data_IF_746589428288
#
_entry.id   IF_746589428288
#
_cell.length_a   1.000
_cell.length_b   1.000
_cell.length_c   1.000
_cell.angle_alpha   90.00
_cell.angle_beta   90.00
_cell.angle_gamma   90.00
#
_symmetry.space_group_name_H-M   'P 1'
#
loop_
_entity.id
_entity.type
_entity.pdbx_description
1 polymer ?
#
# COMPACT_ATOMS: atom_id res chain seq x y z
N UNK A 1 4.56 12.82 -7.43
CA UNK A 1 5.28 11.39 -7.64
C UNK A 1 5.12 11.35 -8.76
N UNK A 2 6.03 10.47 -9.92
CA UNK A 2 5.90 9.80 -10.82
C UNK A 2 5.68 8.67 -10.99
N UNK A 3 6.04 8.21 -11.97
CA UNK A 3 5.67 6.27 -12.08
C UNK A 3 6.99 6.01 -11.78
N UNK A 4 8.39 6.52 -12.71
CA UNK A 4 9.42 6.25 -12.28
C UNK A 4 9.85 5.86 -10.57
N UNK A 5 9.31 7.33 -10.10
CA UNK A 5 9.83 7.62 -8.46
C UNK A 5 8.89 6.27 -7.78
N UNK A 6 7.51 6.45 -8.10
CA UNK A 6 6.70 5.20 -7.41
C UNK A 6 7.06 3.59 -7.72
N UNK A 7 7.55 3.46 -8.96
CA UNK A 7 8.51 1.85 -9.09
C UNK A 7 9.32 2.05 -7.96
N UNK A 8 10.43 3.04 -8.30
CA UNK A 8 11.84 2.90 -7.46
C UNK A 8 10.92 3.10 -5.55
N UNK A 9 10.22 3.11 -5.70
CA UNK A 9 9.59 2.85 -3.67
C UNK A 9 9.71 1.94 -3.59
N UNK A 10 8.38 1.12 -4.56
CA UNK A 10 8.31 0.08 -4.48
C UNK A 10 9.31 -1.21 -4.41
N UNK A 11 9.76 -0.96 -5.35
CA UNK A 11 11.56 -1.91 -5.90
C UNK A 11 11.76 -2.13 -4.31
N UNK A 12 12.27 -0.42 -3.35
CA UNK A 12 12.75 -0.51 -2.39
C UNK A 12 12.01 -1.15 -0.98
N UNK A 13 10.90 -1.60 -1.21
CA UNK A 13 10.06 -2.01 0.23
C UNK A 13 10.12 -3.46 -0.14
N UNK A 14 9.93 -4.15 -1.45
CA UNK A 14 10.67 -5.33 -1.27
C UNK A 14 9.80 -6.54 -0.96
N UNK A 15 8.41 -6.35 -0.86
CA UNK A 15 7.71 -7.16 -0.57
C UNK A 15 7.27 -7.91 -1.95
N UNK A 16 6.02 -8.99 -2.25
CA UNK A 16 5.66 -9.49 -3.31
C UNK A 16 5.15 -8.57 -3.93
N UNK A 17 3.91 -8.34 -3.21
CA UNK A 17 3.12 -7.29 -3.77
C UNK A 17 3.79 -5.77 -4.37
N UNK A 18 4.98 -5.53 -3.69
CA UNK A 18 5.09 -4.49 -3.93
C UNK A 18 6.26 -4.44 -5.13
N UNK A 19 6.94 -5.62 -5.47
CA UNK A 19 7.23 -6.36 -6.13
C UNK A 19 6.42 -5.94 -7.94
N UNK A 20 5.01 -7.00 -7.59
CA UNK A 20 4.48 -6.92 -8.37
C UNK A 20 3.31 -5.51 -9.06
N UNK A 21 3.47 -4.41 -7.78
CA UNK A 21 2.81 -3.42 -8.38
C UNK A 21 4.31 -2.75 -9.23
N UNK A 22 5.20 -2.82 -8.63
CA UNK A 22 6.31 -1.91 -9.46
C UNK A 22 6.37 -2.42 -10.96
N UNK A 23 6.07 -4.01 -11.06
CA UNK A 23 6.50 -4.52 -12.77
C UNK A 23 4.81 -4.35 -13.56
N UNK A 24 3.98 -4.08 -12.30
CA UNK A 24 2.85 -3.41 -13.50
C UNK A 24 2.68 -1.96 -14.05
N UNK A 25 3.29 -1.05 -12.43
CA UNK A 25 3.68 0.15 -13.54
C UNK A 25 4.61 0.49 -14.61
N UNK A 26 5.59 -0.60 -14.33
CA UNK A 26 7.07 -0.56 -15.81
C UNK A 26 6.33 -0.89 -16.85
N UNK A 27 4.92 -2.05 -16.93
CA UNK A 27 3.98 -2.39 -18.04
C UNK A 27 3.27 -1.62 -18.30
N UNK A 28 2.95 -0.63 -17.89
CA UNK A 28 2.07 0.94 -18.56
C UNK A 28 0.41 0.84 -17.44
N UNK A 29 0.44 -0.06 -16.18
CA UNK A 29 -0.54 0.18 -15.72
C UNK A 29 -0.89 1.81 -14.78
N UNK A 30 -2.21 2.22 -14.73
CA UNK A 30 -2.87 2.86 -14.58
C UNK A 30 -2.51 3.36 -13.06
N UNK A 31 -2.36 4.06 -12.55
CA UNK A 31 -2.11 4.52 -11.03
C UNK A 31 -2.07 6.20 -10.68
N UNK A 32 -2.58 6.25 -9.16
CA UNK A 32 -2.29 7.49 -9.03
C UNK A 32 -2.40 7.50 -7.66
N UNK A 33 -1.71 8.79 -7.21
CA UNK A 33 -1.06 9.17 -5.85
C UNK A 33 -1.66 10.26 -5.22
N UNK A 34 -2.91 10.06 -4.05
CA UNK A 34 -3.02 11.61 -3.29
C UNK A 34 -2.17 12.05 -2.76
N UNK A 35 -2.17 13.78 -3.07
CA UNK A 35 -1.03 14.89 -2.77
C UNK A 35 -1.39 15.13 -0.90
N UNK A 36 -2.96 14.46 -0.65
CA UNK A 36 -3.06 14.92 1.07
C UNK A 36 -2.66 13.68 1.60
N UNK A 37 -2.30 14.07 2.80
CA UNK A 37 -1.62 12.89 3.65
C UNK A 37 -2.68 12.81 4.60
N UNK A 38 -2.54 11.41 5.50
CA UNK A 38 -3.45 11.31 6.48
C UNK A 38 -3.11 10.38 7.40
N UNK A 39 -3.29 10.61 8.69
CA UNK A 39 -2.16 9.44 10.18
C UNK A 39 -2.59 8.44 9.40
N UNK A 40 -1.14 6.94 9.31
CA UNK A 40 -1.26 6.00 9.33
C UNK A 40 -2.61 4.91 10.31
N UNK A 41 -2.44 5.77 11.36
CA UNK A 41 -3.20 4.94 12.69
C UNK A 41 -5.04 5.09 12.20
N UNK A 42 -5.43 6.03 11.66
CA UNK A 42 -6.29 5.85 10.36
C UNK A 42 -6.69 5.47 9.64
N UNK A 43 -5.55 5.39 8.52
CA UNK A 43 -5.76 3.71 7.48
C UNK A 43 -5.67 2.55 8.51
N UNK A 44 -5.18 2.74 9.56
CA UNK A 44 -5.00 1.42 10.06
C UNK A 44 -6.33 0.48 10.43
N UNK A 45 -6.91 1.90 11.57
CA UNK A 45 -8.39 1.34 12.27
C UNK A 45 -9.22 1.04 11.24
N UNK A 46 -9.04 1.79 9.76
CA UNK A 46 -10.09 1.34 8.79
C UNK A 46 -9.70 -0.48 8.33
N UNK A 47 -8.84 -0.38 7.93
CA UNK A 47 -8.31 -1.70 7.40
C UNK A 47 -8.13 -2.68 8.82
N UNK A 48 -8.11 -3.12 9.52
CA UNK A 48 -7.68 -3.80 10.69
C UNK A 48 -9.39 -3.95 11.11
N UNK A 49 -10.61 -2.87 10.70
CA UNK A 49 -11.84 -3.48 10.86
C UNK A 49 -12.38 -3.94 9.86
N UNK A 50 -11.38 -4.04 8.59
CA UNK A 50 -11.58 -4.99 7.36
C UNK A 50 -11.13 -6.50 7.69
N UNK A 51 -10.05 -6.65 7.79
CA UNK A 51 -9.25 -7.51 8.53
C UNK A 51 -10.14 -8.64 9.21
N UNK A 52 -10.82 -7.91 10.61
CA UNK A 52 -11.38 -8.83 11.19
C UNK A 52 -12.74 -9.26 10.79
N UNK A 53 -13.30 -8.47 9.93
CA UNK A 53 -15.23 -9.08 9.21
C UNK A 53 -14.85 -10.31 7.96
N UNK A 54 -13.25 -9.70 7.16
CA UNK A 54 -12.88 -10.94 6.65
C UNK A 54 -11.97 -12.52 7.28
N UNK A 55 -11.79 -12.20 8.77
CA UNK A 55 -11.35 -13.50 9.53
C UNK A 55 -13.07 -14.07 9.80
N UNK A 56 -13.78 -13.21 10.50
CA UNK A 56 -15.16 -13.42 10.70
C UNK A 56 -16.25 -14.41 9.25
N UNK A 57 -15.81 -13.99 8.18
CA UNK A 57 -16.31 -14.70 6.64
C UNK A 57 -15.31 -16.00 6.80
N UNK A 58 -14.18 -15.96 7.16
CA UNK A 58 -13.46 -17.33 6.63
C UNK A 58 -13.16 -16.58 5.31
N UNK A 59 -12.40 -15.56 4.54
CA UNK A 59 -11.60 -14.97 3.86
C UNK A 59 -10.34 -15.06 4.01
N UNK A 60 -9.64 -16.08 2.93
CA UNK A 60 -8.25 -16.08 2.79
C UNK A 60 -7.30 -14.47 2.23
N UNK A 61 -6.93 -13.54 2.87
CA UNK A 61 -6.20 -12.78 2.99
C UNK A 61 -5.18 -12.85 2.09
N UNK A 62 -4.43 -11.98 1.41
CA UNK A 62 -3.16 -12.13 0.76
C UNK A 62 -2.10 -11.75 1.67
N UNK A 63 -0.44 -12.64 1.60
CA UNK A 63 0.42 -11.87 2.53
C UNK A 63 0.69 -11.18 2.68
N UNK A 64 0.83 -9.48 2.05
CA UNK A 64 0.82 -8.38 1.61
C UNK A 64 0.10 -7.53 2.52
N UNK A 65 -0.93 -7.99 2.69
CA UNK A 65 -2.16 -7.66 3.35
C UNK A 65 -1.88 -7.89 5.31
N UNK A 66 -1.53 -8.99 5.38
CA UNK A 66 -0.90 -9.38 6.64
C UNK A 66 0.09 -8.66 6.76
N UNK A 67 1.40 -8.55 6.27
CA UNK A 67 2.85 -7.73 6.97
C UNK A 67 2.15 -6.29 6.54
N UNK A 68 1.28 -5.53 5.97
CA UNK A 68 0.91 -3.94 5.71
C UNK A 68 0.17 -3.34 6.82
N UNK A 69 -0.22 -4.08 7.47
CA UNK A 69 -1.32 -4.14 8.67
C UNK A 69 -0.25 -3.39 10.09
N UNK A 70 0.43 -4.78 10.38
CA UNK A 70 1.62 -4.28 11.32
C UNK A 70 2.80 -3.17 10.35
N UNK A 71 3.01 -2.93 9.64
CA UNK A 71 3.65 -1.38 8.79
C UNK A 71 3.26 -0.49 9.15
N UNK A 72 1.55 -0.53 8.95
CA UNK A 72 0.88 0.97 9.35
C UNK A 72 1.00 1.19 11.02
N UNK A 73 0.74 -0.41 12.08
CA UNK A 73 0.83 -0.12 12.98
C UNK A 73 2.01 0.43 13.79
N UNK A 74 3.45 0.19 13.44
CA UNK A 74 4.57 1.18 13.74
C UNK A 74 4.42 2.61 13.29
N UNK A 75 3.91 2.61 12.26
CA UNK A 75 4.19 3.86 11.95
C UNK A 75 3.05 5.06 12.25
N UNK A 76 2.21 4.98 13.36
CA UNK A 76 1.40 5.23 14.55
C UNK A 76 0.70 6.18 13.62
N UNK A 77 1.13 7.63 13.93
CA UNK A 77 0.61 8.95 13.02
C UNK A 77 1.28 9.63 12.58
N UNK A 78 1.95 8.92 12.24
CA UNK A 78 2.70 9.50 11.06
C UNK A 78 2.18 9.80 9.70
N UNK A 79 2.05 11.07 9.26
CA UNK A 79 1.25 11.37 8.19
C UNK A 79 2.15 10.30 6.84
N UNK A 80 0.82 9.47 5.95
CA UNK A 80 1.26 8.70 5.06
C UNK A 80 0.10 10.05 4.05
N UNK A 81 0.92 9.31 2.66
CA UNK A 81 0.34 9.45 1.48
C UNK A 81 -0.17 8.31 0.79
N UNK A 82 -1.53 8.21 0.31
CA UNK A 82 -2.33 6.67 -0.38
C UNK A 82 -2.01 7.25 -1.80
N UNK A 83 -1.28 5.70 -2.11
CA UNK A 83 -1.34 5.73 -3.72
C UNK A 83 -2.60 4.35 -3.71
N UNK A 84 -2.23 4.19 -5.43
CA UNK A 84 -3.56 2.98 -6.13
C UNK A 84 -2.19 2.67 -7.18
N UNK A 85 -2.14 1.55 -7.28
CA UNK A 85 -1.64 0.57 -8.60
C UNK A 85 -2.78 -0.20 -9.34
N UNK A 86 -3.74 -0.37 -10.21
CA UNK A 86 -4.38 -0.74 -10.76
C UNK A 86 -3.53 -1.93 -12.16
N UNK A 87 -3.33 -3.33 -11.70
CA UNK A 87 -3.00 -4.47 -12.53
C UNK A 87 -4.58 -5.08 -12.89
N UNK A 88 -4.15 -5.92 -13.80
CA UNK A 88 -5.48 -6.70 -14.87
C UNK A 88 -5.95 -7.58 -14.21
N UNK A 89 -5.47 -8.04 -12.67
CA UNK A 89 -6.21 -8.51 -11.99
C UNK A 89 -6.69 -8.06 -10.47
N UNK A 90 -5.83 -7.41 -9.88
CA UNK A 90 -6.06 -6.80 -8.77
C UNK A 90 -6.00 -5.26 -8.33
N UNK A 91 -5.91 -4.43 -7.45
CA UNK A 91 -5.48 -3.69 -7.65
C UNK A 91 -4.19 -3.37 -6.01
N UNK A 92 -3.21 -2.97 -5.84
CA UNK A 92 -2.48 -2.50 -5.23
C UNK A 92 -2.97 -1.34 -4.46
N UNK A 93 -3.01 -1.55 -2.89
CA UNK A 93 -3.21 0.10 -2.13
C UNK A 93 -1.41 0.44 -1.94
N UNK A 94 -0.94 1.50 -1.85
CA UNK A 94 0.32 1.52 -1.67
C UNK A 94 0.25 3.05 -0.21
N UNK A 95 0.95 3.02 0.94
CA UNK A 95 1.23 3.83 1.68
C UNK A 95 2.41 4.53 1.89
N UNK A 96 2.83 5.80 0.96
CA UNK A 96 4.05 6.38 1.19
C UNK A 96 3.89 7.30 2.13
N UNK A 97 5.58 7.22 2.55
CA UNK A 97 5.88 8.74 3.78
C UNK A 97 5.44 9.83 3.16
N UNK A 98 5.00 10.96 3.65
CA UNK A 98 4.52 12.16 3.63
C UNK A 98 5.42 12.79 2.47
N UNK A 99 6.26 12.79 2.36
CA UNK A 99 7.79 13.57 1.24
C UNK A 99 7.96 11.98 0.09
N UNK A 100 7.26 11.33 0.19
CA UNK A 100 6.96 10.51 -1.05
C UNK A 100 8.16 9.94 -1.46
N UNK A 101 8.81 9.56 -0.21
CA UNK A 101 10.35 9.15 -0.79
C UNK A 101 10.37 7.84 -0.30
N UNK A 102 9.61 6.99 -0.12
CA UNK A 102 9.79 5.68 0.63
C UNK A 102 7.99 5.37 0.72
N UNK A 103 8.10 3.78 0.19
CA UNK A 103 6.54 3.16 0.52
C UNK A 103 6.74 2.24 1.93
N UNK A 104 6.14 2.77 2.86
CA UNK A 104 6.14 2.12 4.10
C UNK A 104 5.06 0.79 4.13
N UNK A 105 3.91 0.48 3.64
CA UNK A 105 3.21 -0.87 3.35
C UNK A 105 2.26 -0.75 1.95
N UNK A 106 2.15 -2.40 1.77
CA UNK A 106 1.38 -2.38 0.38
C UNK A 106 0.20 -3.14 0.76
N UNK A 107 -0.93 -2.97 0.67
CA UNK A 107 -2.23 -4.05 1.16
C UNK A 107 -3.38 -4.36 -0.48
#
# INVERSE_FOLDING_TARGET
MDREDLSAALERHGTDGACEAALALRAGAAFWVRPETVPASRILSIWAWRAQCMAEDGTVTRKDFERGLPDLQRAGDAPVALGRVGTAEDTHLIFLTADLSSCLAVL
#
